data_IF_150779731177
#
_entry.id   IF_150779731177
#
_cell.length_a   1.000
_cell.length_b   1.000
_cell.length_c   1.000
_cell.angle_alpha   90.00
_cell.angle_beta   90.00
_cell.angle_gamma   90.00
#
_symmetry.space_group_name_H-M   'P 1'
#
loop_
_entity.id
_entity.type
_entity.pdbx_description
1 polymer ?
#
# COMPACT_ATOMS: atom_id res chain seq x y z
N UNK A 1 9.98 -3.20 -17.35
CA UNK A 1 8.86 -2.27 -17.06
C UNK A 1 7.00 -2.69 -17.35
N UNK A 2 5.96 -2.43 -17.54
CA UNK A 2 4.72 -2.95 -18.50
C UNK A 2 4.75 -1.83 -19.16
N UNK A 3 5.76 -1.16 -19.59
CA UNK A 3 5.90 -0.19 -20.84
C UNK A 3 6.39 -0.60 -22.09
N UNK A 4 6.85 -1.95 -22.21
CA UNK A 4 7.52 -2.77 -23.34
C UNK A 4 6.43 -2.92 -23.92
N UNK A 5 5.64 -2.50 -24.20
CA UNK A 5 5.05 -2.34 -25.72
C UNK A 5 5.18 -1.47 -26.31
N UNK A 6 5.75 -0.15 -26.17
CA UNK A 6 6.29 0.75 -27.27
C UNK A 6 7.89 1.01 -26.80
N UNK A 7 8.39 0.49 -27.94
CA UNK A 7 10.06 1.06 -28.51
C UNK A 7 10.07 2.68 -28.04
N UNK A 8 9.75 3.14 -28.14
CA UNK A 8 9.72 4.85 -28.18
C UNK A 8 9.52 5.10 -26.60
N UNK A 9 8.81 4.37 -25.79
CA UNK A 9 8.39 4.47 -24.27
C UNK A 9 9.56 3.85 -23.92
N UNK A 10 10.06 2.82 -24.01
CA UNK A 10 11.34 1.92 -23.52
C UNK A 10 12.41 3.29 -24.27
N UNK A 11 12.64 3.99 -25.03
CA UNK A 11 13.97 4.91 -25.57
C UNK A 11 14.25 5.96 -24.37
N UNK A 12 12.57 6.75 -24.72
CA UNK A 12 12.83 7.45 -23.66
C UNK A 12 13.33 6.93 -22.09
N UNK A 13 12.57 5.74 -21.44
CA UNK A 13 12.71 5.24 -20.49
C UNK A 13 14.34 4.69 -20.12
N UNK A 14 14.71 4.92 -21.22
CA UNK A 14 16.30 4.16 -21.21
C UNK A 14 17.36 5.57 -21.33
N UNK A 15 17.08 6.83 -21.90
CA UNK A 15 17.66 8.15 -21.48
C UNK A 15 17.56 9.18 -20.59
N UNK A 16 16.97 8.39 -19.72
CA UNK A 16 16.70 8.69 -18.41
C UNK A 16 17.88 8.78 -16.91
N UNK A 17 18.31 9.65 -17.39
CA UNK A 17 19.72 9.94 -16.60
C UNK A 17 19.70 10.75 -14.34
N UNK A 18 19.94 9.96 -14.13
CA UNK A 18 20.09 9.45 -12.34
C UNK A 18 21.89 9.80 -12.00
N UNK A 19 21.78 11.22 -11.29
CA UNK A 19 22.94 11.88 -11.26
C UNK A 19 22.62 11.24 -8.98
N UNK A 20 23.60 11.65 -8.33
CA UNK A 20 24.38 12.02 -7.08
C UNK A 20 25.05 13.11 -7.07
N UNK A 21 24.99 13.86 -6.36
CA UNK A 21 26.09 15.02 -6.17
C UNK A 21 26.14 15.36 -4.79
N UNK A 22 27.33 14.98 -4.33
CA UNK A 22 27.63 15.53 -3.26
C UNK A 22 27.69 16.88 -2.33
N UNK A 23 28.11 17.07 -1.47
CA UNK A 23 27.83 18.40 -0.99
C UNK A 23 26.81 19.70 -1.42
N UNK A 24 26.06 19.58 -1.96
CA UNK A 24 25.58 20.60 -2.92
C UNK A 24 25.38 21.80 -1.81
N UNK A 25 25.92 23.02 -2.14
CA UNK A 25 25.51 24.22 -1.57
C UNK A 25 24.14 24.50 -2.61
N UNK A 26 23.47 25.25 -1.66
CA UNK A 26 22.17 25.27 -2.27
C UNK A 26 21.36 26.59 -2.50
N UNK A 27 21.70 27.64 -1.20
CA UNK A 27 21.74 28.94 -0.90
C UNK A 27 22.21 30.07 -1.24
N UNK A 28 22.10 30.92 -1.68
CA UNK A 28 22.88 32.32 -2.32
C UNK A 28 23.23 33.41 -0.95
N UNK A 29 22.43 33.12 0.24
CA UNK A 29 22.25 33.62 1.47
C UNK A 29 23.44 33.16 2.48
N UNK A 30 23.76 31.63 2.43
CA UNK A 30 24.66 30.78 3.29
C UNK A 30 25.11 30.17 2.80
N UNK A 31 26.00 29.51 2.99
CA UNK A 31 27.26 28.27 2.64
C UNK A 31 26.50 26.23 3.18
N UNK A 32 25.35 26.58 3.72
CA UNK A 32 24.81 25.59 3.96
C UNK A 32 24.48 24.47 2.81
N UNK A 33 25.24 23.24 2.83
CA UNK A 33 25.23 22.41 1.91
C UNK A 33 24.29 21.10 2.41
N UNK A 34 23.67 20.25 1.24
CA UNK A 34 23.12 19.08 1.25
C UNK A 34 24.48 17.76 1.72
N UNK A 35 24.09 16.98 2.29
CA UNK A 35 25.16 16.07 2.23
C UNK A 35 25.25 15.15 0.50
N UNK A 36 24.34 14.76 0.27
CA UNK A 36 23.66 14.12 -0.90
C UNK A 36 22.10 14.59 -1.27
N UNK A 37 22.29 15.01 -3.50
CA UNK A 37 21.28 15.09 -4.20
C UNK A 37 21.47 14.73 -5.15
N UNK A 38 19.49 13.81 -5.11
CA UNK A 38 19.67 12.86 -6.05
C UNK A 38 18.85 13.70 -7.26
N UNK A 39 19.29 13.67 -8.30
CA UNK A 39 18.59 14.32 -9.74
C UNK A 39 18.49 13.45 -11.27
N UNK A 40 17.29 13.35 -11.11
CA UNK A 40 16.68 13.13 -12.48
C UNK A 40 16.79 14.09 -13.65
N UNK A 41 17.63 13.51 -14.75
CA UNK A 41 17.29 14.78 -15.88
C UNK A 41 18.21 15.87 -15.94
N UNK A 42 18.42 16.24 -14.34
CA UNK A 42 18.85 17.74 -13.77
C UNK A 42 17.88 18.09 -12.73
N UNK A 43 16.34 17.38 -12.61
CA UNK A 43 15.64 17.99 -11.63
C UNK A 43 15.95 17.38 -10.01
N UNK A 44 16.50 18.26 -9.27
CA UNK A 44 16.40 17.76 -8.21
C UNK A 44 15.10 16.86 -7.86
N UNK A 45 15.33 15.82 -7.13
CA UNK A 45 14.58 14.63 -6.76
C UNK A 45 14.14 14.24 -4.76
N UNK A 46 15.54 14.09 -5.04
CA UNK A 46 15.20 13.94 -3.28
C UNK A 46 17.11 14.58 -2.62
N UNK A 47 16.59 14.99 -1.18
CA UNK A 47 17.88 15.20 -0.76
C UNK A 47 18.03 14.51 0.39
N UNK A 48 19.34 14.18 0.59
CA UNK A 48 19.67 13.30 2.03
C UNK A 48 20.94 14.15 3.15
N UNK A 49 20.39 14.18 4.49
CA UNK A 49 21.76 14.25 5.30
C UNK A 49 22.26 12.96 5.96
N UNK A 50 23.70 12.45 5.98
CA UNK A 50 23.97 11.48 5.97
C UNK A 50 24.71 11.78 7.61
N UNK A 51 24.55 10.54 8.69
CA UNK A 51 25.23 10.54 9.52
C UNK A 51 25.56 8.86 10.19
N UNK A 52 26.81 9.33 11.40
CA UNK A 52 27.05 7.68 11.80
C UNK A 52 26.80 7.87 12.97
N UNK A 53 26.06 6.79 13.32
CA UNK A 53 25.62 6.51 14.73
C UNK A 53 27.03 6.30 15.94
N UNK A 54 27.86 6.40 15.55
CA UNK A 54 29.05 6.84 16.19
C UNK A 54 29.55 7.98 17.20
N UNK A 55 28.99 9.20 16.22
CA UNK A 55 29.19 10.48 16.42
C UNK A 55 27.76 11.08 16.17
N UNK A 56 27.10 10.86 15.67
CA UNK A 56 25.44 11.82 15.68
C UNK A 56 24.66 10.49 14.96
N UNK A 57 23.44 11.05 15.57
CA UNK A 57 22.48 9.79 15.37
C UNK A 57 21.33 10.07 14.50
N UNK A 58 20.36 9.63 14.22
CA UNK A 58 19.40 9.43 12.92
C UNK A 58 18.37 11.24 13.80
N UNK A 59 18.27 11.19 15.10
CA UNK A 59 17.52 12.58 15.77
C UNK A 59 18.73 13.33 15.02
N UNK A 60 19.93 13.68 14.99
CA UNK A 60 21.00 14.45 14.35
C UNK A 60 20.21 15.47 13.06
N UNK A 61 20.20 13.76 12.56
CA UNK A 61 20.31 14.13 10.96
C UNK A 61 18.66 14.70 10.37
N UNK A 62 17.61 14.49 11.20
CA UNK A 62 16.09 15.47 11.29
C UNK A 62 16.17 16.26 12.12
N UNK A 63 17.31 16.54 13.04
CA UNK A 63 17.13 18.42 13.72
C UNK A 63 17.91 19.13 12.67
N UNK A 64 18.90 18.46 11.96
CA UNK A 64 19.67 19.19 10.89
C UNK A 64 19.07 19.38 9.55
N UNK A 65 17.43 18.93 9.18
CA UNK A 65 16.49 19.51 8.37
C UNK A 65 15.46 20.23 9.10
N UNK A 66 14.72 20.55 10.66
CA UNK A 66 14.23 21.31 11.00
C UNK A 66 14.90 22.82 11.14
N UNK A 67 15.97 22.44 11.75
CA UNK A 67 16.67 23.81 12.76
C UNK A 67 17.66 24.61 11.32
N UNK A 68 18.20 23.91 10.34
CA UNK A 68 19.22 24.46 9.72
C UNK A 68 18.96 24.70 7.76
N UNK A 69 17.75 24.38 7.46
CA UNK A 69 17.11 23.85 6.26
C UNK A 69 16.01 24.37 6.09
N UNK A 70 15.87 25.48 6.25
CA UNK A 70 14.46 26.50 6.36
C UNK A 70 14.21 26.39 4.86
N UNK A 71 13.10 26.09 4.23
CA UNK A 71 12.56 26.36 2.97
C UNK A 71 12.44 28.13 2.95
N UNK A 72 12.56 28.42 3.58
CA UNK A 72 12.05 29.87 3.14
C UNK A 72 12.80 30.67 4.45
N UNK A 73 13.87 30.77 4.47
CA UNK A 73 14.74 31.36 5.30
C UNK A 73 14.34 32.88 5.89
N UNK A 74 13.91 33.33 6.80
CA UNK A 74 13.46 34.68 7.42
C UNK A 74 14.28 35.59 6.85
N UNK A 75 14.01 36.89 5.81
CA UNK A 75 14.72 37.79 5.23
C UNK A 75 15.26 37.42 4.21
N UNK A 76 15.21 36.31 3.43
CA UNK A 76 15.99 35.73 2.30
C UNK A 76 14.50 34.85 1.71
N UNK A 77 14.89 35.02 0.18
CA UNK A 77 14.08 34.43 -0.83
C UNK A 77 14.09 32.80 -0.30
N UNK A 78 12.44 32.26 -0.94
CA UNK A 78 12.37 30.84 -0.81
C UNK A 78 13.87 30.09 -1.71
N UNK A 79 14.03 28.51 -0.73
CA UNK A 79 15.58 28.14 -0.77
C UNK A 79 14.68 27.30 -2.33
N UNK A 80 15.45 27.10 -3.50
CA UNK A 80 14.59 26.43 -4.56
C UNK A 80 14.63 24.98 -4.76
N UNK A 81 15.97 24.46 -4.29
CA UNK A 81 15.79 23.02 -4.11
C UNK A 81 15.15 22.57 -2.66
N UNK A 82 14.91 22.97 -1.81
CA UNK A 82 13.72 22.99 -0.80
C UNK A 82 12.28 23.40 -0.52
N UNK A 83 12.07 24.06 -1.22
CA UNK A 83 10.68 24.74 -1.26
C UNK A 83 9.45 23.50 -2.09
N UNK A 84 8.67 23.45 -1.60
CA UNK A 84 7.38 22.60 -1.77
C UNK A 84 6.26 23.25 -2.57
N UNK A 85 5.95 22.92 -3.96
CA UNK A 85 5.93 21.40 -4.36
C UNK A 85 7.08 21.29 -5.55
N UNK A 86 7.82 22.89 -6.05
CA UNK A 86 8.88 23.05 -6.82
C UNK A 86 10.34 22.52 -6.51
N UNK A 87 10.82 21.93 -5.72
CA UNK A 87 12.12 21.75 -5.19
C UNK A 87 12.17 19.96 -5.06
N UNK A 88 13.20 19.48 -4.41
CA UNK A 88 13.75 17.98 -4.22
C UNK A 88 12.13 17.41 -3.64
N UNK A 89 11.49 15.99 -3.79
CA UNK A 89 10.00 15.80 -3.46
C UNK A 89 10.14 15.26 -2.52
N UNK A 90 11.46 14.51 -2.20
CA UNK A 90 11.50 13.52 -0.67
C UNK A 90 12.80 13.93 -0.33
N UNK A 91 13.12 13.99 1.40
CA UNK A 91 14.41 14.72 2.15
C UNK A 91 14.73 13.05 2.94
N UNK A 92 15.97 12.24 2.81
CA UNK A 92 15.76 11.25 3.73
C UNK A 92 16.87 12.14 5.01
N UNK A 93 16.86 11.21 5.76
CA UNK A 93 17.84 11.58 7.20
C UNK A 93 17.96 10.31 7.52
N UNK A 94 19.36 9.73 7.29
CA UNK A 94 20.10 8.36 7.25
C UNK A 94 21.18 8.62 8.20
N UNK A 95 21.16 7.59 8.92
CA UNK A 95 22.00 6.69 10.20
C UNK A 95 22.73 5.16 9.22
N UNK A 96 23.65 4.89 10.41
CA UNK A 96 23.61 3.51 10.31
C UNK A 96 23.18 2.18 10.49
N UNK A 97 21.96 3.03 11.22
CA UNK A 97 20.90 2.09 11.79
C UNK A 97 19.52 1.95 10.91
N UNK A 98 18.99 3.34 11.00
CA UNK A 98 17.84 3.71 10.48
C UNK A 98 17.54 4.75 9.26
N UNK A 99 16.67 5.15 8.81
CA UNK A 99 16.22 5.62 7.64
C UNK A 99 14.69 6.54 7.96
N UNK A 100 15.09 7.73 7.59
CA UNK A 100 13.59 8.66 8.52
C UNK A 100 13.59 9.24 6.99
N UNK A 101 11.83 10.08 6.14
CA UNK A 101 12.04 10.70 5.29
C UNK A 101 10.80 11.96 5.86
N UNK A 102 10.82 12.71 4.87
CA UNK A 102 9.83 13.63 5.04
C UNK A 102 9.38 14.17 3.47
N UNK A 103 8.48 14.20 2.71
CA UNK A 103 8.24 14.96 1.55
C UNK A 103 8.11 16.66 1.55
N UNK A 104 7.63 17.36 2.47
CA UNK A 104 7.61 18.39 2.58
C UNK A 104 7.84 18.99 4.37
N UNK A 105 9.19 19.78 3.79
CA UNK A 105 9.74 20.50 5.37
C UNK A 105 8.91 21.86 5.56
N UNK A 106 9.02 22.03 6.99
CA UNK A 106 8.31 23.19 7.10
C UNK A 106 8.90 23.75 8.53
N UNK A 107 10.31 23.71 8.17
CA UNK A 107 11.36 23.82 9.71
C UNK A 107 11.42 23.18 10.88
N UNK A 108 10.97 23.75 11.64
CA UNK A 108 10.46 23.02 12.91
C UNK A 108 8.86 22.12 13.31
N UNK A 109 8.47 22.35 12.53
CA UNK A 109 7.17 21.55 12.17
C UNK A 109 6.75 20.65 11.27
N UNK A 110 8.31 20.17 10.47
CA UNK A 110 9.03 18.80 9.78
C UNK A 110 7.77 17.77 10.70
N UNK A 111 7.85 16.79 10.20
CA UNK A 111 7.38 15.49 10.85
C UNK A 111 8.42 14.42 9.56
N UNK A 112 9.39 13.71 10.09
CA UNK A 112 9.91 12.44 9.40
C UNK A 112 9.28 11.33 10.09
N UNK A 113 8.75 10.35 9.05
CA UNK A 113 8.61 9.35 9.29
C UNK A 113 9.38 8.15 9.04
N UNK A 114 9.83 7.18 9.53
CA UNK A 114 10.53 5.56 9.65
C UNK A 114 10.16 5.45 8.31
N UNK A 115 11.58 5.19 7.52
CA UNK A 115 11.32 4.54 6.14
C UNK A 115 12.04 2.90 6.29
N UNK A 116 11.87 2.48 7.46
CA UNK A 116 12.75 1.45 7.68
C UNK A 116 12.02 -0.49 7.38
N UNK A 117 13.18 -1.37 7.11
CA UNK A 117 12.44 -2.81 6.87
C UNK A 117 11.80 -3.11 7.81
N UNK A 118 11.65 -2.91 9.16
CA UNK A 118 11.40 -3.67 10.36
C UNK A 118 12.37 -5.00 10.48
N UNK A 119 12.15 -5.33 12.03
CA UNK A 119 12.87 -6.15 12.67
C UNK A 119 12.20 -7.22 13.54
N UNK A 120 12.26 -8.22 12.64
CA UNK A 120 10.78 -9.26 12.90
C UNK A 120 10.00 -8.67 13.19
N UNK A 121 9.33 -8.55 14.32
CA UNK A 121 7.48 -7.89 14.86
C UNK A 121 8.14 -6.80 15.09
N UNK A 122 9.22 -5.76 15.10
CA UNK A 122 9.41 -4.66 15.83
C UNK A 122 10.06 -3.57 14.65
N UNK A 123 10.30 -2.37 15.15
CA UNK A 123 10.94 -1.07 13.71
C UNK A 123 12.01 -1.48 13.86
N UNK A 124 12.68 -0.62 13.44
CA UNK A 124 13.97 -0.20 12.71
C UNK A 124 14.31 -1.57 11.31
N UNK A 125 15.86 -1.39 11.40
CA UNK A 125 16.08 -2.57 10.44
C UNK A 125 16.52 -3.71 10.60
N UNK A 126 17.13 -4.53 10.40
CA UNK A 126 17.61 -5.72 10.39
C UNK A 126 18.55 -5.69 10.24
N UNK A 127 19.67 -7.01 11.11
CA UNK A 127 21.26 -6.49 11.02
C UNK A 127 21.47 -7.37 9.63
N UNK A 128 22.27 -6.55 8.59
CA UNK A 128 23.38 -6.85 8.02
C UNK A 128 24.43 -7.39 8.18
N UNK A 129 24.81 -8.96 7.75
CA UNK A 129 26.33 -9.11 7.93
C UNK A 129 26.97 -8.34 6.75
N UNK A 130 26.83 -7.96 5.66
CA UNK A 130 27.63 -7.52 4.73
C UNK A 130 28.04 -6.26 4.57
N UNK A 131 27.65 -4.94 5.95
CA UNK A 131 27.43 -3.55 5.75
C UNK A 131 26.27 -2.99 6.53
N UNK A 132 26.20 -1.88 6.29
CA UNK A 132 25.08 -1.34 7.30
C UNK A 132 23.73 -1.92 7.27
N UNK A 133 22.93 -1.61 8.14
CA UNK A 133 21.54 -1.77 7.88
C UNK A 133 20.46 -1.10 7.24
N UNK A 134 21.13 -0.20 6.93
CA UNK A 134 20.59 0.98 5.76
C UNK A 134 21.52 0.81 4.56
N UNK A 135 21.49 -0.80 4.14
CA UNK A 135 21.94 -0.77 2.68
C UNK A 135 20.94 -1.00 1.83
N UNK A 136 19.94 -1.33 1.95
CA UNK A 136 19.06 -1.51 1.17
C UNK A 136 18.67 0.13 0.56
N UNK A 137 18.99 1.15 1.37
CA UNK A 137 18.26 2.09 0.53
C UNK A 137 19.25 2.54 -1.01
N UNK A 138 20.56 2.06 -0.65
CA UNK A 138 21.68 2.30 -2.04
C UNK A 138 20.88 1.32 -3.08
N UNK A 139 21.52 0.18 -2.27
CA UNK A 139 20.86 -1.54 -3.08
C UNK A 139 19.81 -1.46 -3.48
N UNK A 140 18.29 -1.73 -3.08
CA UNK A 140 17.56 -1.61 -3.63
C UNK A 140 16.20 -0.47 -3.67
N UNK A 141 16.54 0.54 -3.32
CA UNK A 141 15.90 2.17 -3.29
C UNK A 141 16.19 3.21 -4.20
N UNK A 142 17.58 3.44 -4.23
CA UNK A 142 17.91 3.90 -5.28
C UNK A 142 18.13 3.31 -6.29
N UNK A 143 18.62 2.12 -6.34
CA UNK A 143 18.60 1.58 -7.43
C UNK A 143 17.70 2.30 -9.12
N UNK A 144 18.38 1.97 -10.11
CA UNK A 144 17.89 3.02 -11.02
C UNK A 144 16.72 2.46 -11.38
N UNK A 145 16.13 1.71 -12.04
CA UNK A 145 14.63 1.23 -12.15
C UNK A 145 13.86 1.62 -11.11
N UNK A 146 14.68 0.92 -9.86
CA UNK A 146 13.68 1.20 -8.48
C UNK A 146 13.28 2.88 -7.84
N UNK A 147 14.03 3.43 -8.21
CA UNK A 147 14.42 4.44 -7.89
C UNK A 147 13.10 5.60 -8.99
N UNK A 148 13.24 4.96 -10.53
CA UNK A 148 12.24 5.49 -11.32
C UNK A 148 11.05 4.71 -11.31
N UNK A 149 10.82 3.69 -10.87
CA UNK A 149 9.89 3.58 -10.61
C UNK A 149 9.04 3.78 -9.37
N UNK A 150 9.85 4.51 -8.49
CA UNK A 150 8.67 5.29 -6.84
C UNK A 150 8.35 6.05 -7.71
N UNK A 151 9.33 7.07 -8.35
CA UNK A 151 8.93 8.51 -8.78
C UNK A 151 7.90 8.44 -10.00
N UNK A 152 8.22 7.40 -10.54
CA UNK A 152 7.14 7.24 -11.40
C UNK A 152 5.88 6.83 -11.26
N UNK A 153 5.43 5.92 -10.21
CA UNK A 153 4.45 5.07 -9.87
C UNK A 153 4.04 5.30 -8.66
N UNK A 154 5.04 5.25 -7.28
CA UNK A 154 4.54 5.09 -6.13
C UNK A 154 3.79 6.77 -5.92
N UNK A 155 4.66 8.05 -6.56
CA UNK A 155 4.63 9.25 -5.88
C UNK A 155 2.92 9.43 -6.06
N UNK A 156 2.39 10.21 -4.97
CA UNK A 156 0.76 10.25 -6.00
C UNK A 156 0.86 11.87 -5.20
N UNK A 157 0.49 12.91 -6.07
CA UNK A 157 0.21 14.29 -5.71
C UNK A 157 -1.06 14.36 -4.85
N UNK A 158 -1.81 14.62 -3.68
CA UNK A 158 -2.66 15.19 -3.34
C UNK A 158 -3.18 16.24 -3.60
N UNK A 159 -3.91 16.99 -4.01
CA UNK A 159 -4.38 18.44 -4.46
C UNK A 159 -6.12 18.58 -3.76
N UNK A 160 -5.72 20.21 -3.56
CA UNK A 160 -6.71 20.97 -3.16
C UNK A 160 -8.17 21.33 -3.88
N UNK A 161 -9.20 21.36 -3.76
CA UNK A 161 -10.46 22.09 -4.20
C UNK A 161 -10.03 22.76 -5.63
N UNK A 162 -8.92 23.60 -5.66
CA UNK A 162 -8.27 24.57 -6.65
C UNK A 162 -6.97 23.73 -6.93
N UNK A 163 -6.96 22.34 -7.13
CA UNK A 163 -5.93 21.75 -7.99
C UNK A 163 -4.43 21.71 -7.12
N UNK A 164 -4.47 22.62 -6.70
CA UNK A 164 -3.13 23.01 -5.84
C UNK A 164 -2.54 21.76 -5.15
N UNK A 165 -1.28 21.33 -5.30
CA UNK A 165 -0.64 20.23 -5.06
C UNK A 165 0.01 20.77 -3.29
N UNK A 166 -0.73 19.79 -2.34
CA UNK A 166 -0.74 20.45 -0.71
C UNK A 166 0.14 19.57 -0.07
N UNK A 167 0.07 18.20 -0.31
CA UNK A 167 0.85 17.02 -0.19
C UNK A 167 1.29 16.32 -1.38
N UNK A 168 2.62 15.21 -0.80
CA UNK A 168 2.75 14.60 -1.88
C UNK A 168 2.89 13.30 -1.16
N UNK A 169 2.21 11.91 -1.48
CA UNK A 169 2.18 10.56 -0.81
C UNK A 169 3.65 9.98 -1.41
N UNK A 170 4.42 9.77 -0.64
CA UNK A 170 5.43 9.04 -0.60
C UNK A 170 5.49 7.29 0.22
N UNK A 171 5.44 6.30 -0.68
CA UNK A 171 5.05 4.68 0.17
C UNK A 171 5.82 4.89 1.51
N UNK A 172 5.16 4.14 2.54
CA UNK A 172 5.96 4.02 3.27
C UNK A 172 7.10 2.25 3.51
N UNK A 173 7.85 2.19 3.87
CA UNK A 173 8.77 1.14 3.66
C UNK A 173 7.63 -0.20 3.12
N UNK A 174 6.88 -0.50 4.62
CA UNK A 174 6.13 -1.78 4.28
C UNK A 174 4.84 -2.06 3.00
N UNK A 175 4.49 -0.33 2.91
CA UNK A 175 3.38 -0.37 1.95
C UNK A 175 4.26 -0.87 0.12
N UNK A 176 5.48 -0.45 0.03
CA UNK A 176 6.40 -1.07 -1.29
C UNK A 176 6.72 -2.50 -1.27
N UNK A 177 7.03 -2.86 -0.25
CA UNK A 177 7.67 -3.85 0.04
C UNK A 177 6.40 -4.87 -0.56
N UNK A 178 4.91 -4.75 0.17
CA UNK A 178 4.05 -5.64 0.33
C UNK A 178 3.23 -5.24 -1.21
N UNK A 179 3.35 -4.43 -1.73
CA UNK A 179 2.84 -4.41 -3.47
C UNK A 179 3.97 -4.35 -4.22
N UNK A 180 5.31 -4.74 -3.87
CA UNK A 180 5.99 -5.27 -5.02
C UNK A 180 6.21 -6.92 -5.17
N UNK A 181 6.37 -7.38 -3.79
CA UNK A 181 5.96 -9.14 -3.28
C UNK A 181 4.85 -9.56 -4.30
N UNK A 182 3.84 -8.85 -4.06
CA UNK A 182 2.67 -9.30 -5.02
C UNK A 182 2.73 -9.27 -6.07
N UNK A 183 3.01 -8.32 -6.49
CA UNK A 183 3.16 -8.46 -8.06
C UNK A 183 4.05 -9.08 -8.31
N UNK A 184 5.48 -9.35 -7.94
CA UNK A 184 6.28 -10.39 -8.18
C UNK A 184 5.18 -11.87 -7.96
N UNK A 185 5.03 -12.31 -7.06
CA UNK A 185 4.29 -13.67 -6.89
C UNK A 185 2.88 -13.89 -8.11
N UNK A 186 1.84 -13.27 -7.50
CA UNK A 186 0.89 -13.20 -9.18
C UNK A 186 1.91 -13.21 -10.01
N UNK A 187 2.91 -12.63 -11.02
CA UNK A 187 3.52 -12.62 -12.09
C UNK A 187 4.05 -14.42 -12.29
N UNK A 188 4.69 -15.03 -10.70
CA UNK A 188 5.12 -16.38 -10.34
C UNK A 188 4.42 -17.30 -10.51
N UNK A 189 3.14 -17.44 -9.85
CA UNK A 189 1.70 -18.23 -9.49
C UNK A 189 0.49 -17.85 -11.16
N UNK A 190 0.69 -16.99 -11.11
CA UNK A 190 -0.52 -16.69 -12.75
C UNK A 190 -1.86 -16.43 -12.18
N UNK A 191 -2.95 -16.04 -12.67
CA UNK A 191 -4.19 -15.78 -12.23
C UNK A 191 -4.70 -17.06 -11.20
N UNK A 192 -5.58 -16.98 -9.89
CA UNK A 192 -6.57 -17.71 -9.52
C UNK A 192 -5.75 -17.75 -8.31
N UNK A 193 -4.47 -16.84 -7.41
CA UNK A 193 -4.44 -17.22 -6.45
C UNK A 193 -4.77 -16.74 -5.28
N UNK A 194 -4.09 -16.86 -4.18
CA UNK A 194 -4.72 -16.26 -3.40
C UNK A 194 -3.89 -15.23 -2.15
N UNK A 195 -3.75 -14.08 -1.78
CA UNK A 195 -2.87 -13.40 -1.16
C UNK A 195 -3.90 -12.79 -0.05
N UNK A 196 -3.12 -13.01 1.67
CA UNK A 196 -3.48 -12.76 2.76
C UNK A 196 -2.35 -11.36 3.32
N UNK A 197 -2.82 -10.23 3.26
CA UNK A 197 -1.77 -8.98 3.89
C UNK A 197 -1.85 -8.57 4.88
N UNK A 198 -1.45 -9.14 6.02
CA UNK A 198 -2.03 -8.66 7.45
C UNK A 198 -1.05 -7.62 7.83
N UNK A 199 -1.74 -6.14 7.87
CA UNK A 199 -1.39 -4.59 7.90
C UNK A 199 -2.10 -3.77 9.14
N UNK A 200 -1.53 -3.64 10.26
CA UNK A 200 -1.90 -3.21 11.30
C UNK A 200 -2.83 -2.08 10.92
N UNK A 201 -3.54 -1.89 11.99
CA UNK A 201 -4.85 -0.24 11.18
C UNK A 201 -4.20 0.77 11.95
N UNK A 202 -4.21 1.57 11.08
CA UNK A 202 -3.22 2.80 10.75
C UNK A 202 -2.16 2.72 10.46
N UNK A 203 -1.62 1.70 9.37
CA UNK A 203 -0.46 1.08 8.54
C UNK A 203 -0.65 2.21 7.39
N UNK A 204 -1.93 2.88 7.69
CA UNK A 204 -2.30 3.66 5.62
C UNK A 204 -2.53 1.93 4.57
N UNK A 205 -3.37 1.06 4.91
CA UNK A 205 -3.87 -0.14 4.07
C UNK A 205 -4.58 0.47 2.70
N UNK A 206 -5.45 1.33 2.66
CA UNK A 206 -5.96 2.13 1.36
C UNK A 206 -4.86 2.89 0.77
N UNK A 207 -4.02 3.09 0.72
CA UNK A 207 -2.75 3.67 -0.17
C UNK A 207 -2.49 2.22 -0.70
N UNK A 208 -2.13 1.26 0.16
CA UNK A 208 -1.71 -0.25 -0.29
C UNK A 208 -2.62 -0.72 -1.22
N UNK A 209 -4.19 -0.56 -0.72
CA UNK A 209 -5.20 -1.05 -1.96
C UNK A 209 -5.04 -0.30 -3.05
N UNK A 210 -4.93 0.89 -3.13
CA UNK A 210 -4.66 1.52 -4.46
C UNK A 210 -3.59 1.58 -5.73
N UNK A 211 -2.49 1.67 -4.36
CA UNK A 211 -1.18 0.95 -5.04
C UNK A 211 -1.41 -0.92 -6.20
N UNK A 212 -2.06 -1.44 -5.62
CA UNK A 212 -1.93 -2.55 -5.71
C UNK A 212 -2.97 -2.84 -7.07
N UNK A 213 -4.68 -2.22 -6.80
CA UNK A 213 -5.59 -2.10 -7.39
C UNK A 213 -4.87 -1.50 -9.38
N UNK A 214 -3.98 -0.42 -8.77
CA UNK A 214 -3.48 0.05 -10.33
C UNK A 214 -2.43 -0.55 -10.76
N UNK A 215 -1.38 -1.05 -9.81
CA UNK A 215 -0.15 -2.28 -10.29
C UNK A 215 -1.14 -3.45 -10.84
N UNK A 216 -2.07 -4.19 -10.27
CA UNK A 216 -2.80 -5.34 -11.28
C UNK A 216 -3.70 -5.23 -12.66
N UNK A 217 -4.46 -4.04 -12.51
CA UNK A 217 -4.64 -3.12 -13.70
C UNK A 217 -3.81 -3.42 -14.66
N UNK A 218 -2.44 -2.75 -14.58
CA UNK A 218 -1.64 -2.70 -15.55
C UNK A 218 -0.44 -3.69 -15.39
N UNK A 219 -0.44 -4.95 -15.11
CA UNK A 219 0.04 -5.99 -14.89
C UNK A 219 -0.06 -6.55 -16.09
N UNK A 220 1.18 -7.29 -17.02
CA UNK A 220 1.48 -7.82 -17.69
C UNK A 220 2.40 -9.10 -18.02
N UNK A 221 2.33 -10.57 -18.37
CA UNK A 221 3.02 -11.35 -18.56
C UNK A 221 4.76 -11.10 -18.74
N UNK A 222 5.17 -12.18 -19.19
CA UNK A 222 6.24 -12.24 -20.19
C UNK A 222 6.12 -12.15 -22.21
N UNK A 223 4.44 -12.59 -22.38
CA UNK A 223 4.19 -12.52 -23.79
C UNK A 223 3.40 -11.06 -24.07
N UNK A 224 3.54 -9.73 -22.89
CA UNK A 224 2.92 -8.50 -22.94
C UNK A 224 1.05 -9.06 -22.92
N UNK A 225 1.11 -10.03 -22.55
CA UNK A 225 -0.33 -10.19 -22.56
C UNK A 225 -0.66 -10.07 -21.22
N UNK A 226 -1.91 -8.71 -20.27
CA UNK A 226 -2.61 -8.17 -19.52
C UNK A 226 -3.05 -9.42 -18.60
N UNK A 227 -2.50 -9.45 -17.41
CA UNK A 227 -2.82 -10.78 -16.42
C UNK A 227 -4.13 -10.85 -16.21
N UNK A 228 -4.93 -9.60 -16.18
CA UNK A 228 -6.33 -9.38 -15.53
C UNK A 228 -6.81 -8.48 -16.49
N UNK A 229 -8.11 -8.55 -16.57
CA UNK A 229 -8.94 -7.88 -17.84
C UNK A 229 -9.60 -7.20 -16.31
N UNK A 230 -10.11 -6.88 -15.32
CA UNK A 230 -10.66 -5.73 -14.51
C UNK A 230 -10.06 -6.17 -12.99
N UNK A 231 -9.86 -5.09 -12.63
CA UNK A 231 -9.77 -5.16 -10.75
C UNK A 231 -10.54 -4.83 -9.92
N UNK A 232 -11.33 -5.64 -9.65
CA UNK A 232 -12.57 -4.91 -8.46
C UNK A 232 -12.06 -4.83 -6.77
N UNK A 233 -12.27 -3.67 -6.49
CA UNK A 233 -11.75 -3.17 -5.33
C UNK A 233 -13.23 -3.37 -4.65
N UNK A 234 -13.57 -3.81 -3.27
CA UNK A 234 -14.70 -4.00 -2.55
C UNK A 234 -14.27 -3.47 -1.40
N UNK A 235 -15.17 -2.62 -0.29
CA UNK A 235 -14.94 -2.00 0.80
C UNK A 235 -16.17 -2.18 1.55
N UNK A 236 -16.32 -2.64 3.37
CA UNK A 236 -17.34 -2.69 3.89
C UNK A 236 -17.93 -1.70 3.88
N UNK A 237 -17.46 -0.62 3.99
CA UNK A 237 -18.50 0.52 4.13
C UNK A 237 -19.86 1.01 3.55
N UNK A 238 -20.60 0.58 3.90
CA UNK A 238 -22.18 0.70 3.30
C UNK A 238 -22.32 2.40 2.73
N UNK A 239 -21.74 3.40 2.73
CA UNK A 239 -20.94 4.46 1.60
C UNK A 239 -19.42 3.98 1.60
N UNK A 240 -19.12 3.72 -0.04
CA UNK A 240 -17.66 3.48 -0.12
C UNK A 240 -16.88 4.82 0.14
N UNK A 241 -16.05 4.09 0.87
CA UNK A 241 -15.32 5.13 1.90
C UNK A 241 -14.78 6.00 0.79
N UNK A 242 -15.11 7.80 0.80
CA UNK A 242 -14.18 8.75 0.15
C UNK A 242 -12.62 8.56 0.50
N UNK A 243 -12.52 8.26 1.31
CA UNK A 243 -10.61 8.09 1.74
C UNK A 243 -9.80 7.09 0.10
N UNK A 244 -10.51 6.06 0.12
CA UNK A 244 -10.60 5.22 -0.60
C UNK A 244 -10.35 5.31 -2.20
N UNK A 245 -12.16 5.72 -2.61
CA UNK A 245 -12.28 6.39 -3.85
C UNK A 245 -10.90 7.52 -4.17
N UNK A 246 -11.16 8.11 -2.94
CA UNK A 246 -9.82 9.47 -3.56
C UNK A 246 -8.92 9.05 -3.89
N UNK A 247 -8.34 7.81 -3.07
CA UNK A 247 -6.70 7.36 -3.03
C UNK A 247 -6.58 7.14 -4.60
N UNK A 248 -7.79 5.53 -5.04
CA UNK A 248 -7.67 4.92 -6.45
C UNK A 248 -8.08 6.54 -7.66
N UNK A 249 -8.92 7.13 -7.41
CA UNK A 249 -8.78 8.00 -8.03
C UNK A 249 -7.27 9.41 -8.18
N UNK A 250 -6.82 9.36 -7.16
CA UNK A 250 -5.64 10.52 -6.78
C UNK A 250 -4.62 9.84 -8.12
N UNK A 251 -4.85 8.47 -8.27
CA UNK A 251 -3.47 7.59 -8.52
C UNK A 251 -4.27 7.27 -10.19
N UNK A 252 -5.30 7.84 -10.02
CA UNK A 252 -5.38 7.68 -12.13
C UNK A 252 -4.81 8.57 -12.87
N UNK A 253 -3.71 8.09 -13.93
CA UNK A 253 -3.72 8.87 -14.75
C UNK A 253 -3.82 9.31 -15.99
N UNK A 254 -5.00 8.22 -16.21
CA UNK A 254 -5.71 8.34 -17.75
C UNK A 254 -6.63 8.51 -17.12
N UNK A 255 -7.73 9.76 -17.40
CA UNK A 255 -9.23 9.79 -16.98
C UNK A 255 -10.06 8.56 -17.30
N UNK A 256 -11.04 7.94 -16.45
CA UNK A 256 -11.90 6.93 -17.06
C UNK A 256 -11.74 5.52 -17.72
N UNK A 257 -10.34 5.07 -16.98
CA UNK A 257 -10.38 3.53 -16.35
C UNK A 257 -10.97 3.10 -14.98
N UNK A 258 -10.99 4.31 -14.58
CA UNK A 258 -11.76 4.05 -12.81
C UNK A 258 -13.46 4.02 -13.07
N UNK A 259 -13.78 3.33 -12.24
CA UNK A 259 -15.78 3.32 -12.16
C UNK A 259 -16.66 2.98 -10.60
N UNK A 260 -17.04 3.63 -10.58
CA UNK A 260 -17.13 3.16 -8.78
C UNK A 260 -19.02 3.41 -9.26
N UNK A 261 -19.22 2.40 -8.39
CA UNK A 261 -21.29 1.92 -8.71
C UNK A 261 -21.81 2.61 -7.47
N UNK A 262 -22.27 3.17 -7.87
CA UNK A 262 -23.29 4.25 -6.58
C UNK A 262 -24.59 3.97 -6.26
N UNK A 263 -25.40 3.23 -7.65
CA UNK A 263 -26.77 3.09 -7.33
C UNK A 263 -27.79 4.65 -7.71
N UNK A 264 -27.25 5.46 -8.36
CA UNK A 264 -28.08 7.08 -8.12
C UNK A 264 -28.36 6.81 -9.84
N UNK A 265 -28.41 6.15 -10.89
CA UNK A 265 -28.74 6.44 -12.27
C UNK A 265 -29.37 4.72 -12.97
N UNK A 266 -29.43 3.67 -12.54
CA UNK A 266 -29.97 2.27 -12.56
C UNK A 266 -29.64 1.80 -11.08
N UNK A 267 -30.21 0.37 -11.56
CA UNK A 267 -29.60 -0.80 -10.30
C UNK A 267 -28.36 -0.91 -10.03
N UNK A 268 -27.94 -1.34 -9.15
CA UNK A 268 -26.63 -1.70 -8.93
C UNK A 268 -25.88 -2.38 -9.34
N UNK A 269 -26.35 -3.03 -9.78
CA UNK A 269 -26.10 -4.33 -10.49
C UNK A 269 -26.18 -4.26 -12.18
N UNK A 270 -26.90 -3.24 -12.57
CA UNK A 270 -26.77 -2.69 -13.88
C UNK A 270 -25.17 -1.66 -14.33
N UNK A 271 -24.96 -1.00 -13.18
CA UNK A 271 -24.24 0.19 -13.31
C UNK A 271 -22.67 -0.95 -13.59
N UNK A 272 -22.72 -2.16 -12.52
CA UNK A 272 -21.64 -3.07 -11.86
C UNK A 272 -21.73 -3.72 -13.65
N UNK A 273 -22.45 -4.64 -14.20
CA UNK A 273 -22.39 -4.98 -15.42
C UNK A 273 -21.93 -4.09 -16.86
N UNK A 274 -22.62 -2.85 -16.79
CA UNK A 274 -21.94 -2.12 -17.77
C UNK A 274 -20.25 -1.48 -17.06
N UNK A 275 -19.75 -1.40 -16.25
CA UNK A 275 -18.51 -1.65 -16.25
C UNK A 275 -17.64 -2.51 -16.43
N UNK A 276 -18.48 -3.78 -16.12
CA UNK A 276 -17.39 -5.11 -16.67
C UNK A 276 -17.03 -5.25 -17.93
N UNK A 277 -18.54 -4.80 -18.52
CA UNK A 277 -18.62 -5.02 -19.72
C UNK A 277 -17.82 -3.97 -20.56
N UNK A 278 -17.52 -2.20 -20.42
CA UNK A 278 -17.30 -1.25 -20.64
C UNK A 278 -15.42 -1.48 -20.91
N UNK A 279 -14.87 -2.21 -20.24
CA UNK A 279 -13.54 -2.24 -20.17
C UNK A 279 -13.01 -1.76 -19.37
N UNK A 280 -13.76 -1.01 -18.35
CA UNK A 280 -13.13 -0.86 -17.26
C UNK A 280 -12.00 -1.30 -16.36
N UNK A 281 -10.47 -0.54 -15.99
CA UNK A 281 -9.47 -1.33 -15.18
C UNK A 281 -9.93 -1.73 -13.65
N UNK A 282 -10.26 -0.35 -13.16
CA UNK A 282 -10.88 -0.80 -11.48
C UNK A 282 -12.36 -0.77 -11.68
N UNK A 283 -13.07 -1.51 -10.90
CA UNK A 283 -14.26 -0.92 -10.63
C UNK A 283 -14.51 -0.83 -8.73
N UNK A 284 -15.17 -0.20 -8.08
CA UNK A 284 -15.01 0.05 -6.78
C UNK A 284 -16.60 -0.16 -6.36
N UNK A 285 -16.83 -1.32 -5.52
CA UNK A 285 -17.72 -1.75 -5.09
C UNK A 285 -17.89 -1.91 -3.32
N UNK A 286 -19.08 -1.84 -2.74
CA UNK A 286 -19.27 -2.22 -1.49
C UNK A 286 -19.43 -3.97 -1.12
N UNK A 287 -19.61 -3.85 -0.04
CA UNK A 287 -20.08 -5.19 0.66
C UNK A 287 -21.15 -5.51 0.02
N UNK A 288 -22.07 -4.90 -0.23
CA UNK A 288 -23.64 -4.90 -0.35
C UNK A 288 -24.00 -5.40 -1.51
N UNK A 289 -22.91 -4.86 -2.57
CA UNK A 289 -23.04 -4.78 -4.10
C UNK A 289 -22.21 -5.97 -4.68
N UNK A 290 -21.06 -6.34 -3.55
CA UNK A 290 -20.16 -7.48 -4.02
C UNK A 290 -20.64 -8.84 -4.52
N UNK A 291 -21.41 -8.88 -3.97
CA UNK A 291 -22.62 -10.74 -4.08
C UNK A 291 -22.74 -10.39 -6.30
N UNK A 292 -23.49 -9.59 -6.71
CA UNK A 292 -23.78 -9.21 -7.69
C UNK A 292 -22.71 -9.19 -8.76
N UNK A 293 -21.51 -8.56 -7.93
CA UNK A 293 -20.26 -8.29 -8.93
C UNK A 293 -19.36 -9.73 -9.06
N UNK A 294 -19.67 -9.87 -8.24
CA UNK A 294 -19.11 -11.77 -7.84
C UNK A 294 -19.54 -12.59 -8.86
N UNK A 295 -20.91 -12.51 -8.92
CA UNK A 295 -21.64 -13.84 -9.78
C UNK A 295 -21.16 -13.17 -11.37
N UNK A 296 -21.36 -11.98 -11.40
CA UNK A 296 -20.96 -11.41 -13.28
C UNK A 296 -19.69 -11.73 -13.51
N UNK A 297 -19.03 -11.39 -12.86
CA UNK A 297 -17.13 -11.84 -12.61
C UNK A 297 -17.10 -13.33 -12.65
N UNK A 298 -17.82 -13.76 -12.54
CA UNK A 298 -17.49 -15.24 -12.51
C UNK A 298 -18.06 -15.68 -13.67
N UNK A 299 -19.36 -15.62 -14.37
CA UNK A 299 -19.90 -15.70 -15.41
C UNK A 299 -19.00 -14.90 -16.62
N UNK A 300 -18.30 -13.91 -16.49
CA UNK A 300 -17.68 -13.56 -17.39
C UNK A 300 -16.14 -14.26 -17.40
N UNK A 301 -15.68 -14.83 -16.74
CA UNK A 301 -14.34 -15.90 -16.39
C UNK A 301 -14.80 -16.93 -16.76
N UNK A 302 -16.09 -17.35 -16.90
CA UNK A 302 -16.50 -19.04 -17.46
C UNK A 302 -16.68 -18.71 -19.20
N UNK A 303 -17.56 -17.73 -19.26
CA UNK A 303 -18.59 -17.77 -20.74
C UNK A 303 -16.93 -16.78 -21.44
N UNK A 304 -16.67 -16.11 -21.02
CA UNK A 304 -15.40 -15.19 -22.37
C UNK A 304 -13.61 -15.41 -21.98
N UNK A 305 -13.46 -16.56 -21.04
CA UNK A 305 -12.23 -16.67 -20.13
C UNK A 305 -11.68 -15.04 -19.81
N UNK A 306 -12.37 -14.70 -19.46
CA UNK A 306 -11.63 -12.78 -18.62
C UNK A 306 -10.98 -13.25 -17.23
N UNK A 307 -10.04 -12.52 -17.03
CA UNK A 307 -9.28 -12.41 -15.84
C UNK A 307 -9.46 -11.86 -14.75
N UNK A 308 -9.86 -11.67 -13.68
CA UNK A 308 -10.10 -10.91 -12.25
C UNK A 308 -9.24 -11.10 -11.28
N UNK A 309 -8.79 -9.80 -10.72
CA UNK A 309 -8.36 -9.69 -9.10
C UNK A 309 -9.35 -8.84 -8.42
N UNK A 310 -9.65 -9.57 -7.39
CA UNK A 310 -10.44 -9.40 -6.58
C UNK A 310 -9.39 -8.68 -5.15
N UNK A 311 -9.53 -7.34 -4.80
CA UNK A 311 -8.79 -6.40 -3.74
C UNK A 311 -10.01 -6.59 -2.60
N UNK A 312 -9.82 -6.79 -1.39
CA UNK A 312 -11.01 -6.44 -0.28
C UNK A 312 -9.78 -5.98 0.94
N UNK A 313 -10.57 -4.54 1.52
CA UNK A 313 -10.37 -3.77 2.23
C UNK A 313 -10.99 -4.21 4.08
N UNK A 314 -10.16 -4.16 5.00
CA UNK A 314 -10.81 -4.54 6.42
C UNK A 314 -12.46 -5.32 6.55
N UNK A 315 -12.14 -7.02 6.65
CA UNK A 315 -12.83 -7.59 6.89
C UNK A 315 -13.33 -7.62 8.87
N UNK A 316 -14.00 -6.98 9.28
CA UNK A 316 -14.11 -6.60 10.92
C UNK A 316 -15.66 -5.98 10.61
N UNK A 317 -16.42 -7.12 11.14
CA UNK A 317 -18.02 -6.55 10.70
C UNK A 317 -18.25 -5.57 11.98
N UNK A 318 -18.76 -4.07 11.09
CA UNK A 318 -19.28 -2.99 12.26
C UNK A 318 -20.38 -2.58 10.60
N UNK A 319 -21.31 -3.53 10.67
CA UNK A 319 -22.27 -3.08 10.01
C UNK A 319 -23.18 -3.81 9.76
N UNK A 320 -24.41 -3.78 10.48
CA UNK A 320 -25.89 -3.78 10.18
C UNK A 320 -26.58 -5.45 9.48
N UNK A 321 -27.12 -6.00 10.65
CA UNK A 321 -27.94 -7.33 10.22
C UNK A 321 -28.59 -7.01 8.44
N UNK A 322 -29.27 -6.12 8.48
CA UNK A 322 -29.66 -5.89 6.66
C UNK A 322 -28.98 -6.74 5.93
N UNK A 323 -27.85 -5.98 5.70
CA UNK A 323 -27.03 -6.27 4.83
C UNK A 323 -26.19 -8.13 4.89
N UNK A 324 -26.38 -8.65 6.10
CA UNK A 324 -26.41 -9.96 6.51
C UNK A 324 -26.96 -10.68 5.41
N UNK A 325 -28.20 -10.31 5.76
CA UNK A 325 -29.55 -10.87 5.73
C UNK A 325 -29.78 -10.75 4.01
N UNK A 326 -29.41 -9.54 2.84
CA UNK A 326 -29.44 -10.05 2.09
C UNK A 326 -28.27 -10.76 1.26
N UNK A 327 -27.40 -10.89 1.74
CA UNK A 327 -25.90 -11.48 1.74
C UNK A 327 -26.41 -13.33 1.74
N UNK A 328 -27.34 -13.44 2.73
CA UNK A 328 -27.65 -14.82 3.17
C UNK A 328 -28.69 -15.32 2.08
N UNK A 329 -29.72 -14.23 1.33
CA UNK A 329 -30.06 -14.59 0.30
C UNK A 329 -29.88 -14.96 -0.92
N UNK A 330 -28.17 -14.46 -1.01
CA UNK A 330 -27.31 -14.52 -2.27
C UNK A 330 -26.23 -16.05 -2.36
N UNK A 331 -26.30 -16.35 -1.25
CA UNK A 331 -25.70 -17.58 -0.50
C UNK A 331 -26.18 -18.74 -0.63
N UNK A 332 -25.71 -19.79 -1.06
CA UNK A 332 -26.49 -21.27 -0.97
C UNK A 332 -26.41 -21.49 0.12
N UNK A 333 -27.72 -22.33 0.71
CA UNK A 333 -27.69 -22.82 2.08
C UNK A 333 -25.77 -23.24 2.71
N UNK A 334 -25.71 -24.05 2.09
CA UNK A 334 -24.09 -24.85 2.17
C UNK A 334 -23.25 -23.70 2.54
N UNK A 335 -23.10 -22.65 1.77
CA UNK A 335 -22.13 -21.53 1.74
C UNK A 335 -22.94 -20.73 3.33
N UNK A 336 -23.85 -20.45 3.28
CA UNK A 336 -24.33 -20.18 5.12
C UNK A 336 -24.09 -21.20 5.86
N UNK A 337 -24.19 -22.23 5.69
CA UNK A 337 -23.84 -23.58 6.81
C UNK A 337 -22.24 -23.41 7.05
N UNK A 338 -21.55 -23.07 6.22
CA UNK A 338 -20.27 -22.49 6.42
C UNK A 338 -20.32 -21.24 7.27
N UNK A 339 -20.76 -20.53 6.98
CA UNK A 339 -20.16 -19.13 8.09
C UNK A 339 -20.25 -19.44 9.54
N UNK A 340 -20.77 -20.41 9.88
CA UNK A 340 -21.12 -20.57 11.34
C UNK A 340 -21.36 -19.88 12.08
N UNK A 341 -21.78 -20.29 13.51
CA UNK A 341 -23.41 -19.76 14.31
C UNK A 341 -23.47 -18.24 14.34
N UNK A 342 -24.09 -17.01 14.03
CA UNK A 342 -25.05 -16.40 14.15
C UNK A 342 -23.67 -15.01 14.17
N UNK A 343 -22.87 -15.02 13.94
CA UNK A 343 -22.15 -13.99 13.86
C UNK A 343 -22.36 -12.84 13.00
N UNK A 344 -21.99 -11.37 12.71
CA UNK A 344 -22.05 -10.64 11.77
C UNK A 344 -21.32 -11.13 10.59
N UNK A 345 -21.62 -10.91 9.10
CA UNK A 345 -21.06 -11.77 8.19
C UNK A 345 -20.03 -10.35 7.70
N UNK A 346 -17.97 -10.60 7.39
CA UNK A 346 -17.52 -9.72 6.82
C UNK A 346 -16.91 -10.28 5.38
N UNK A 347 -16.55 -9.01 4.42
CA UNK A 347 -15.88 -9.29 3.34
C UNK A 347 -15.16 -10.72 3.22
N UNK A 348 -14.84 -10.89 3.85
CA UNK A 348 -13.65 -12.22 4.12
C UNK A 348 -14.71 -13.61 4.38
N UNK A 349 -15.40 -13.28 5.25
CA UNK A 349 -16.38 -14.28 5.40
C UNK A 349 -17.14 -14.68 3.75
N UNK A 350 -17.67 -13.68 3.40
CA UNK A 350 -18.22 -13.58 1.85
C UNK A 350 -17.77 -14.70 0.82
N UNK A 351 -16.36 -13.99 1.03
CA UNK A 351 -14.90 -14.41 -0.17
C UNK A 351 -14.78 -15.77 0.25
N UNK A 352 -14.32 -15.95 1.19
CA UNK A 352 -14.22 -17.18 2.21
C UNK A 352 -15.55 -18.48 1.47
N UNK A 353 -16.63 -18.24 1.85
CA UNK A 353 -17.73 -19.05 1.90
C UNK A 353 -17.67 -19.49 0.07
N UNK A 354 -17.95 -18.00 -0.29
CA UNK A 354 -17.78 -17.99 -1.82
C UNK A 354 -17.05 -19.32 -2.49
N UNK A 355 -15.52 -19.19 -1.89
CA UNK A 355 -14.42 -19.63 -2.49
C UNK A 355 -14.36 -21.19 -1.88
N UNK A 356 -14.96 -21.61 -0.39
CA UNK A 356 -15.35 -22.93 -0.14
C UNK A 356 -16.65 -23.68 -0.87
N UNK A 357 -17.63 -23.12 -1.80
CA UNK A 357 -18.45 -24.08 -2.22
C UNK A 357 -17.68 -24.19 -3.75
N UNK A 358 -16.98 -23.69 -4.32
CA UNK A 358 -17.15 -23.99 -5.65
C UNK A 358 -15.51 -24.30 -6.09
N UNK A 359 -14.44 -25.19 -5.98
CA UNK A 359 -13.14 -25.56 -6.50
C UNK A 359 -12.41 -24.73 -7.94
N UNK A 360 -13.23 -24.64 -8.70
CA UNK A 360 -12.82 -23.84 -9.77
C UNK A 360 -13.28 -22.61 -10.23
N UNK A 361 -12.57 -21.63 -9.05
CA UNK A 361 -12.51 -19.94 -9.90
C UNK A 361 -11.63 -20.18 -10.82
N UNK A 362 -11.27 -20.77 -11.60
CA UNK A 362 -10.16 -20.72 -12.53
C UNK A 362 -9.91 -19.32 -12.94
N UNK A 363 -9.42 -18.75 -12.96
CA UNK A 363 -9.25 -17.01 -13.48
C UNK A 363 -9.34 -15.66 -12.14
N UNK A 364 -9.54 -15.94 -11.25
CA UNK A 364 -10.10 -15.20 -10.35
C UNK A 364 -8.82 -14.77 -8.88
N UNK A 365 -8.01 -13.91 -8.79
CA UNK A 365 -7.21 -14.29 -7.86
C UNK A 365 -7.38 -13.63 -7.06
N UNK A 366 -7.57 -13.50 -5.91
CA UNK A 366 -8.15 -12.77 -4.55
C UNK A 366 -6.68 -12.02 -3.45
N UNK A 367 -7.49 -11.18 -3.00
CA UNK A 367 -6.21 -10.06 -2.26
C UNK A 367 -6.94 -9.49 -1.52
N UNK A 368 -6.66 -9.98 0.44
CA UNK A 368 -7.26 -9.71 1.56
C UNK A 368 -6.37 -8.69 2.16
N UNK A 369 -6.96 -7.70 2.44
CA UNK A 369 -5.87 -6.72 3.64
C UNK A 369 -7.23 -6.77 4.57
N UNK A 370 -6.29 -7.34 6.01
CA UNK A 370 -6.35 -6.76 7.54
C UNK A 370 -5.61 -7.17 8.29
N UNK A 371 -6.07 -6.21 9.32
CA UNK A 371 -4.98 -5.97 10.72
C UNK A 371 -5.22 -7.26 11.38
N UNK A 372 -6.36 -8.26 11.87
CA UNK A 372 -6.89 -9.10 12.75
C UNK A 372 -7.41 -10.07 11.69
N UNK A 373 -6.47 -11.11 11.08
CA UNK A 373 -7.46 -11.98 10.18
C UNK A 373 -7.84 -13.23 11.40
N UNK A 374 -9.14 -13.58 11.31
CA UNK A 374 -9.56 -14.31 11.59
C UNK A 374 -9.12 -15.80 10.84
N UNK A 375 -9.38 -17.08 12.16
CA UNK A 375 -8.55 -17.94 12.14
C UNK A 375 -8.89 -18.99 10.91
N UNK A 376 -10.24 -18.67 10.42
CA UNK A 376 -10.80 -19.23 8.89
C UNK A 376 -9.93 -18.29 8.08
N UNK A 377 -9.93 -17.10 7.85
CA UNK A 377 -9.16 -16.36 6.83
C UNK A 377 -7.89 -16.71 6.76
N UNK A 378 -6.96 -16.95 7.61
CA UNK A 378 -6.03 -17.79 7.62
C UNK A 378 -5.77 -18.76 6.92
N UNK A 379 -6.79 -19.98 7.20
CA UNK A 379 -7.02 -21.06 6.80
C UNK A 379 -7.23 -20.94 5.21
N UNK A 380 -8.10 -20.01 4.51
CA UNK A 380 -8.38 -19.81 3.26
C UNK A 380 -7.38 -18.84 2.40
N UNK A 381 -6.73 -18.11 2.50
CA UNK A 381 -6.15 -16.86 2.33
C UNK A 381 -4.86 -17.05 2.32
N UNK A 382 -4.39 -17.63 3.85
CA UNK A 382 -2.95 -17.61 4.37
C UNK A 382 -1.91 -18.97 3.44
N UNK A 383 -1.04 -18.77 3.35
CA UNK A 383 -0.03 -19.74 2.56
C UNK A 383 0.67 -20.28 3.50
N UNK A 384 0.96 -21.68 3.08
CA UNK A 384 1.73 -22.82 3.67
C UNK A 384 2.91 -22.18 3.63
N UNK A 385 4.51 -22.39 4.63
CA UNK A 385 5.68 -22.37 4.40
C UNK A 385 6.17 -23.09 3.29
N UNK A 386 5.77 -24.44 3.24
CA UNK A 386 5.99 -25.41 2.27
C UNK A 386 4.64 -25.68 1.78
N UNK A 387 4.51 -25.74 0.45
CA UNK A 387 2.91 -25.89 0.17
C UNK A 387 2.74 -27.63 -0.44
N UNK A 388 4.03 -27.69 -0.45
CA UNK A 388 4.19 -29.31 -0.99
C UNK A 388 3.54 -30.41 0.14
N UNK A 389 3.89 -30.18 1.77
CA UNK A 389 3.65 -30.69 2.77
C UNK A 389 2.41 -30.56 3.29
N UNK A 390 1.88 -31.26 3.94
CA UNK A 390 0.75 -31.26 4.51
C UNK A 390 0.49 -29.92 6.40
N UNK A 391 -0.68 -29.60 6.53
CA UNK A 391 -0.63 -29.12 7.47
C UNK A 391 -0.23 -28.90 8.64
N UNK A 392 0.33 -28.48 9.69
CA UNK A 392 1.42 -29.26 10.46
C UNK A 392 1.65 -27.73 11.73
N UNK A 393 2.32 -28.07 12.51
CA UNK A 393 2.42 -27.14 13.53
C UNK A 393 3.33 -26.12 13.49
N UNK A 394 4.31 -26.75 12.47
CA UNK A 394 5.80 -26.29 11.95
C UNK A 394 5.15 -26.09 10.16
N UNK A 395 3.86 -26.08 9.69
CA UNK A 395 4.01 -25.84 8.59
C UNK A 395 2.13 -25.17 8.31
N UNK A 396 1.88 -24.07 9.66
CA UNK A 396 0.99 -23.51 9.62
C UNK A 396 0.32 -22.70 8.46
N UNK A 397 -0.56 -21.82 7.09
CA UNK A 397 -0.88 -21.04 6.81
C UNK A 397 -0.80 -19.47 7.39
N UNK A 398 0.22 -19.12 6.62
CA UNK A 398 0.76 -17.84 7.64
C UNK A 398 0.34 -16.60 6.23
N UNK A 399 0.03 -15.53 6.73
CA UNK A 399 0.00 -13.84 6.15
C UNK A 399 1.40 -14.16 4.73
N UNK A 400 0.57 -13.68 3.48
CA UNK A 400 1.84 -13.40 2.58
C UNK A 400 2.47 -12.54 2.84
N UNK A 401 1.85 -11.08 3.52
CA UNK A 401 2.87 -10.33 4.03
C UNK A 401 2.25 -9.52 5.49
N UNK A 402 3.50 -9.54 6.31
CA UNK A 402 2.79 -8.78 7.58
C UNK A 402 3.58 -7.55 7.98
N UNK A 403 2.69 -6.40 8.40
CA UNK A 403 3.51 -5.24 9.22
C UNK A 403 2.39 -5.43 10.70
N UNK A 404 3.34 -5.20 11.46
CA UNK A 404 2.68 -5.79 12.66
C UNK A 404 2.22 -4.46 13.39
N UNK A 405 1.52 -4.93 14.83
CA UNK A 405 0.92 -3.66 15.16
C UNK A 405 1.81 -3.03 16.16
N UNK A 406 3.13 -3.86 16.56
CA UNK A 406 4.19 -3.74 17.68
C UNK A 406 4.47 -2.64 16.65
N UNK A 407 5.12 -3.02 15.25
CA UNK A 407 6.07 -2.40 14.77
C UNK A 407 5.59 -1.04 14.33
N UNK A 408 4.41 -0.91 14.15
CA UNK A 408 3.63 0.19 14.27
C UNK A 408 3.50 1.31 14.83
N UNK A 409 3.27 0.75 16.40
CA UNK A 409 3.55 1.43 17.55
C UNK A 409 5.05 2.30 17.76
N UNK A 410 5.92 1.04 17.70
CA UNK A 410 7.09 1.51 17.78
C UNK A 410 7.60 2.23 16.68
N UNK A 411 7.20 2.58 15.80
CA UNK A 411 7.38 3.13 14.51
C UNK A 411 6.21 4.57 14.87
N UNK A 412 5.63 4.73 15.80
CA UNK A 412 4.74 5.56 15.88
C UNK A 412 3.68 6.21 15.03
N UNK A 413 2.99 5.39 14.47
CA UNK A 413 2.22 5.24 13.56
C UNK A 413 1.17 4.83 14.16
N UNK A 414 0.79 4.55 15.45
CA UNK A 414 -0.53 4.26 15.96
C UNK A 414 -0.04 4.37 17.58
N UNK A 415 -0.87 4.77 18.68
CA UNK A 415 -0.36 4.64 20.15
C UNK A 415 -0.48 3.01 20.68
N UNK A 416 0.44 2.98 21.68
CA UNK A 416 0.38 2.26 22.54
C UNK A 416 -0.83 2.03 23.88
N UNK A 417 -2.29 1.48 23.46
CA UNK A 417 -3.17 1.63 24.36
C UNK A 417 -3.21 0.95 25.47
N UNK A 418 -2.31 -0.16 25.43
CA UNK A 418 -1.60 -0.78 27.14
C UNK A 418 -0.68 -0.37 28.02
N UNK A 419 -0.24 1.24 27.28
CA UNK A 419 1.29 1.61 28.44
C UNK A 419 0.65 1.96 29.24
N UNK A 420 -0.47 2.25 29.47
CA UNK A 420 -1.37 2.70 30.77
C UNK A 420 -2.37 2.00 31.28
N UNK A 421 -2.30 1.06 31.18
CA UNK A 421 -3.73 0.19 31.27
C UNK A 421 -3.06 -0.89 32.63
N UNK A 422 -3.80 -0.25 33.68
CA UNK A 422 -3.55 -0.53 35.23
C UNK A 422 -4.80 -1.82 35.51
N UNK A 423 -4.54 -3.30 35.67
CA UNK A 423 -5.39 -3.87 36.22
C UNK A 423 -6.26 -3.56 37.55
N UNK A 424 -7.34 -3.86 37.88
CA UNK A 424 -7.58 -3.54 38.99
C UNK A 424 -7.40 -4.17 40.17
N UNK A 425 -6.65 -5.18 39.93
CA UNK A 425 -5.68 -5.83 40.91
C UNK A 425 -4.59 -5.40 41.42
N UNK A 426 -4.01 -4.89 40.26
CA UNK A 426 -2.70 -4.13 40.74
C UNK A 426 -3.42 -2.65 41.13
N UNK A 427 -4.08 -2.27 40.48
CA UNK A 427 -4.42 -0.67 41.48
C UNK A 427 -4.95 -1.13 42.46
N UNK A 428 -5.86 -1.93 43.39
CA UNK A 428 -6.06 -2.56 44.43
C UNK A 428 -5.05 -2.78 45.29
N UNK A 429 -3.75 -3.38 44.98
CA UNK A 429 -2.86 -3.38 45.43
C UNK A 429 -1.65 -2.25 45.79
N UNK A 430 -1.70 -1.35 45.09
CA UNK A 430 -0.82 -0.10 45.07
C UNK A 430 -1.81 1.09 46.02
N UNK A 431 -3.07 0.85 46.21
CA UNK A 431 -3.72 1.90 47.13
C UNK A 431 -3.88 0.96 48.52
N UNK A 432 -4.03 -0.05 48.53
CA UNK A 432 -3.62 -1.06 50.01
C UNK A 432 -2.62 -0.59 50.82
#
# INVERSE_FOLDING_TARGET
PALALNAETLAHYGANRLRVVRQVRYSLANENAIDLVLFLNGIPVATVELKTDFTQSITDAIDQYRYDRDPKPKGSASEPLLSFPSGALVHFAVSNSEVHMATHLKGLATVFLPFNKGNGTGAGNPPNLQGHRTAYLWEEIWARDSWLEILGRYMVPQRDTKKQITRVLFPRYHQLDATRKLQAAVLADGPGAKYLIQHSAGSGKTNSIAWSAHFLADLHDGEHRKIFDTVLVVSDRSVIDSQLQDAIFAFERTTGVVATIKGESASKSDELAKALEGGKKIVVCTIQTFPFALQAVRELAATKGKRFAVIADEAHSSQTGEAAAKLKEVLSAEEIASLGDGGEVSAEDILAAQMAARASDAGITYVAFTATPKGKTMELFGRRPRPDEPASDTNKPEAFHVYSMRQAIEEGFILDVLKNYTPYRLAFRLAS
#
